data_IF_973823176445
#
_entry.id   IF_973823176445
#
_cell.length_a   1.000
_cell.length_b   1.000
_cell.length_c   1.000
_cell.angle_alpha   90.00
_cell.angle_beta   90.00
_cell.angle_gamma   90.00
#
_symmetry.space_group_name_H-M   'P 1'
#
loop_
_entity.id
_entity.type
_entity.pdbx_description
1 polymer ?
#
# COMPACT_ATOMS: atom_id res chain seq x y z
N UNK A 1 3.47 0.36 -20.75
CA UNK A 1 4.96 0.14 -19.95
C UNK A 1 5.15 -0.73 -19.56
N UNK A 2 5.74 -1.88 -19.91
CA UNK A 2 6.54 -2.51 -18.80
C UNK A 2 6.82 -1.89 -17.57
N UNK A 3 6.40 -1.84 -16.23
CA UNK A 3 6.65 -1.26 -15.20
C UNK A 3 8.15 -2.47 -14.51
N UNK A 4 9.20 -2.34 -15.31
CA UNK A 4 10.30 -2.60 -15.21
C UNK A 4 11.09 -2.27 -13.61
N UNK A 5 10.09 -2.45 -12.41
CA UNK A 5 10.55 -2.19 -11.08
C UNK A 5 11.63 -3.29 -10.77
N UNK A 6 12.64 -2.51 -11.04
CA UNK A 6 13.71 -3.37 -10.70
C UNK A 6 13.70 -4.11 -9.59
N UNK A 7 13.20 -5.99 -9.78
CA UNK A 7 13.43 -6.73 -8.56
C UNK A 7 14.50 -6.21 -7.45
N UNK A 8 14.34 -5.73 -6.41
CA UNK A 8 15.42 -5.34 -5.95
C UNK A 8 15.81 -6.93 -5.79
N UNK A 9 17.20 -6.87 -5.60
CA UNK A 9 17.83 -8.47 -5.72
C UNK A 9 17.69 -8.62 -3.65
N UNK A 10 16.63 -9.11 -3.32
CA UNK A 10 16.70 -10.09 -1.97
C UNK A 10 17.19 -11.11 -2.16
N UNK A 11 18.37 -11.41 -0.63
CA UNK A 11 18.80 -12.16 -0.99
C UNK A 11 17.75 -13.63 -0.92
N UNK A 12 18.45 -14.78 -1.33
CA UNK A 12 17.73 -15.89 -1.43
C UNK A 12 17.35 -16.82 -0.14
N UNK A 13 16.41 -16.95 0.09
CA UNK A 13 15.47 -17.13 1.77
C UNK A 13 14.81 -16.21 2.17
N UNK A 14 14.76 -14.80 1.81
CA UNK A 14 14.24 -13.61 2.02
C UNK A 14 12.57 -13.31 2.06
N UNK A 15 11.40 -12.88 2.77
CA UNK A 15 10.22 -12.90 2.86
C UNK A 15 10.43 -11.55 1.18
N UNK A 16 9.70 -12.74 -0.02
CA UNK A 16 9.33 -10.97 -1.31
C UNK A 16 8.05 -10.25 -1.05
N UNK A 17 7.69 -10.39 0.29
CA UNK A 17 6.65 -9.52 0.88
C UNK A 17 6.94 -8.16 1.69
N UNK A 18 5.59 -8.03 2.20
CA UNK A 18 6.10 -6.08 2.61
C UNK A 18 6.75 -5.82 4.01
N UNK A 19 7.66 -7.31 4.16
CA UNK A 19 8.54 -7.03 5.34
C UNK A 19 9.64 -6.72 5.08
N UNK A 20 10.16 -6.82 3.94
CA UNK A 20 11.38 -6.74 3.64
C UNK A 20 11.85 -5.78 2.45
N UNK A 21 10.76 -4.42 2.28
CA UNK A 21 11.22 -3.28 1.44
C UNK A 21 12.08 -2.41 1.98
N UNK A 22 12.15 -2.46 3.21
CA UNK A 22 12.94 -0.96 4.05
C UNK A 22 14.74 -1.77 3.84
N UNK A 23 14.78 -3.05 3.91
CA UNK A 23 16.10 -3.45 3.72
C UNK A 23 16.80 -3.71 2.28
N UNK A 24 15.88 -3.92 1.69
CA UNK A 24 16.32 -4.15 -0.28
C UNK A 24 16.51 -2.48 -0.31
N UNK A 25 15.39 -1.48 0.07
CA UNK A 25 15.90 0.23 -0.25
C UNK A 25 17.48 0.18 0.48
N UNK A 26 17.39 0.07 1.15
CA UNK A 26 18.66 0.27 1.82
C UNK A 26 20.07 -0.17 1.28
N UNK A 27 19.84 -1.82 0.75
CA UNK A 27 20.77 -2.13 0.03
C UNK A 27 21.44 -1.27 -1.40
N UNK A 28 19.85 -1.12 -1.84
CA UNK A 28 20.01 -0.26 -3.31
C UNK A 28 20.85 0.84 -3.39
N UNK A 29 20.27 1.31 -2.46
CA UNK A 29 21.19 3.00 -1.82
C UNK A 29 22.33 2.72 -1.80
N UNK A 30 22.87 1.56 -0.81
CA UNK A 30 24.56 1.33 -0.84
C UNK A 30 24.79 0.67 -2.21
N UNK A 31 23.94 0.35 -2.69
CA UNK A 31 25.01 -0.01 -4.11
C UNK A 31 25.03 1.07 -4.97
N UNK A 32 24.22 2.05 -5.22
CA UNK A 32 24.02 3.39 -5.43
C UNK A 32 25.55 3.92 -5.55
N UNK A 33 25.36 4.51 -3.78
CA UNK A 33 26.58 4.96 -3.74
C UNK A 33 27.64 3.95 -3.28
N UNK A 34 27.87 2.96 -4.31
CA UNK A 34 29.24 2.32 -4.13
C UNK A 34 29.49 2.58 -5.73
N UNK A 35 28.34 3.05 -6.95
CA UNK A 35 28.55 3.19 -7.93
C UNK A 35 29.50 5.05 -7.81
N UNK A 36 28.18 5.44 -7.14
CA UNK A 36 28.58 7.25 -7.27
C UNK A 36 30.64 7.10 -6.53
N UNK A 37 30.92 6.10 -5.39
CA UNK A 37 32.12 6.43 -5.23
C UNK A 37 33.33 6.15 -5.75
N UNK A 38 32.70 4.59 -6.97
CA UNK A 38 34.09 4.25 -7.87
C UNK A 38 34.19 5.42 -8.53
N UNK A 39 32.93 6.53 -9.02
CA UNK A 39 33.53 7.49 -9.89
C UNK A 39 33.84 8.66 -9.29
N UNK A 40 33.92 8.45 -8.26
CA UNK A 40 34.77 10.04 -7.66
C UNK A 40 35.89 9.10 -7.27
N UNK A 41 36.09 7.97 -6.92
CA UNK A 41 37.89 7.63 -6.78
C UNK A 41 38.05 7.75 -8.46
N UNK A 42 37.74 7.57 -9.48
CA UNK A 42 38.14 7.63 -10.58
C UNK A 42 38.76 9.26 -11.26
N UNK A 43 37.60 10.00 -10.75
CA UNK A 43 37.74 11.56 -10.57
C UNK A 43 39.11 12.14 -9.78
N UNK A 44 38.83 11.28 -8.40
CA UNK A 44 40.39 11.51 -7.78
C UNK A 44 41.49 11.87 -8.62
N UNK A 45 41.68 10.21 -8.94
CA UNK A 45 43.00 9.48 -9.57
C UNK A 45 43.22 10.83 -10.85
N UNK A 46 42.25 10.71 -11.47
CA UNK A 46 42.54 11.81 -12.85
C UNK A 46 42.78 13.14 -12.07
N UNK A 47 42.47 13.45 -11.15
CA UNK A 47 43.01 14.69 -10.53
C UNK A 47 44.79 15.04 -10.23
N UNK A 48 45.37 13.16 -10.14
CA UNK A 48 46.57 13.47 -9.64
C UNK A 48 46.40 13.15 -8.34
N UNK A 49 45.81 12.25 -7.57
CA UNK A 49 45.87 11.76 -6.51
C UNK A 49 45.65 12.72 -5.21
N UNK A 50 45.85 14.14 -5.31
CA UNK A 50 45.69 15.25 -4.23
C UNK A 50 44.86 15.02 -2.98
N UNK A 51 44.91 15.22 -2.12
CA UNK A 51 44.04 15.41 -0.45
C UNK A 51 43.61 13.75 -0.32
N UNK A 52 42.62 13.90 0.17
CA UNK A 52 42.27 12.75 1.07
C UNK A 52 41.40 12.18 -0.07
N UNK A 53 41.62 10.80 -0.27
CA UNK A 53 40.36 9.96 -1.25
C UNK A 53 39.38 9.84 -0.69
N UNK A 54 38.45 9.69 -1.59
CA UNK A 54 36.54 9.23 -1.45
C UNK A 54 36.55 8.76 -0.38
N UNK A 55 35.78 8.46 0.83
CA UNK A 55 35.75 8.11 1.89
C UNK A 55 34.72 6.46 1.33
N UNK A 56 35.08 5.45 1.22
CA UNK A 56 34.52 4.32 1.56
C UNK A 56 32.62 4.31 1.67
N UNK A 57 31.62 3.92 0.97
CA UNK A 57 29.92 4.13 1.48
C UNK A 57 29.76 2.80 3.00
N UNK A 58 29.65 3.13 3.99
CA UNK A 58 29.22 2.32 5.05
C UNK A 58 28.21 1.18 4.68
N UNK A 59 28.40 -0.21 4.88
CA UNK A 59 27.59 -1.06 4.63
C UNK A 59 26.60 -0.67 5.43
N UNK A 60 25.47 -1.01 5.14
CA UNK A 60 23.95 -0.46 5.57
C UNK A 60 23.68 -1.96 6.80
N UNK A 61 23.46 -1.83 7.81
CA UNK A 61 23.33 -2.98 8.86
C UNK A 61 21.70 -3.14 8.69
N UNK A 62 21.23 -4.29 7.74
CA UNK A 62 19.84 -4.68 7.56
C UNK A 62 19.77 -5.99 8.15
N UNK A 63 18.72 -5.88 8.49
CA UNK A 63 17.88 -7.60 8.74
C UNK A 63 16.57 -8.03 7.49
N UNK A 64 17.04 -9.15 7.30
CA UNK A 64 16.04 -9.90 6.41
C UNK A 64 15.10 -10.79 7.27
N UNK A 65 13.60 -10.78 7.04
CA UNK A 65 12.92 -11.92 7.59
C UNK A 65 12.73 -12.95 6.54
N UNK A 66 12.98 -14.23 7.34
CA UNK A 66 12.98 -15.28 6.07
C UNK A 66 12.19 -15.75 5.58
N UNK A 67 11.91 -16.11 4.37
CA UNK A 67 10.66 -16.57 4.00
C UNK A 67 10.32 -18.12 4.16
N UNK A 68 8.79 -18.46 3.42
CA UNK A 68 8.47 -20.05 4.25
C UNK A 68 7.24 -20.33 3.13
N UNK A 69 7.52 -20.57 1.94
CA UNK A 69 8.78 -20.97 1.06
C UNK A 69 9.46 -19.22 0.53
N UNK A 70 8.34 -18.18 -0.23
CA UNK A 70 8.52 -16.98 -0.52
C UNK A 70 8.29 -15.85 0.00
N UNK A 71 7.24 -16.22 1.51
CA UNK A 71 6.75 -15.41 1.99
C UNK A 71 6.61 -15.75 3.22
N UNK A 72 7.08 -14.89 4.14
CA UNK A 72 6.67 -15.24 5.47
C UNK A 72 5.60 -15.37 5.96
N UNK A 73 5.38 -16.01 6.95
CA UNK A 73 3.44 -16.68 7.39
C UNK A 73 2.59 -15.17 7.94
N UNK A 74 3.47 -13.91 8.19
CA UNK A 74 2.73 -12.93 8.53
C UNK A 74 2.23 -12.43 7.03
N UNK A 75 3.24 -12.21 6.10
CA UNK A 75 2.82 -11.44 4.46
C UNK A 75 1.69 -12.46 4.29
N UNK A 76 1.53 -13.96 4.37
CA UNK A 76 0.78 -14.82 3.68
C UNK A 76 -0.51 -14.63 4.31
N UNK A 77 -0.79 -14.13 5.58
CA UNK A 77 -1.72 -13.90 6.68
C UNK A 77 -2.10 -12.56 5.86
N UNK A 78 -1.25 -11.68 5.94
CA UNK A 78 -2.18 -9.86 5.39
C UNK A 78 -2.23 -10.16 4.16
N UNK A 79 -1.88 -11.05 2.94
CA UNK A 79 -2.80 -11.56 1.38
C UNK A 79 -3.74 -11.67 1.62
N UNK A 80 -4.08 -12.90 2.07
CA UNK A 80 -5.25 -12.90 2.48
C UNK A 80 -6.22 -12.50 3.00
N UNK A 81 -5.97 -11.91 4.06
CA UNK A 81 -7.23 -11.04 4.42
C UNK A 81 -7.32 -9.69 3.77
N UNK A 82 -6.41 -9.34 2.99
CA UNK A 82 -6.73 -8.13 1.93
C UNK A 82 -7.80 -8.72 0.76
N UNK A 83 -7.52 -9.62 0.51
CA UNK A 83 -8.13 -10.37 -0.57
C UNK A 83 -9.67 -10.26 -0.28
N UNK A 84 -10.02 -10.92 1.02
CA UNK A 84 -11.24 -11.26 1.79
C UNK A 84 -11.66 -9.61 1.57
N UNK A 85 -10.74 -8.86 2.28
CA UNK A 85 -11.32 -7.58 2.65
C UNK A 85 -11.81 -6.86 1.11
N UNK A 86 -11.03 -7.24 -0.07
CA UNK A 86 -11.49 -6.66 -1.43
C UNK A 86 -12.95 -6.61 -1.46
N UNK A 87 -13.58 -7.91 -1.26
CA UNK A 87 -15.07 -8.46 -1.45
C UNK A 87 -16.31 -7.20 -0.69
N UNK A 88 -15.71 -6.71 0.60
CA UNK A 88 -16.12 -5.68 1.81
C UNK A 88 -16.23 -4.47 1.29
N UNK A 89 -14.84 -3.98 1.08
CA UNK A 89 -14.68 -2.88 0.24
C UNK A 89 -15.55 -2.19 -1.07
N UNK A 90 -15.40 -3.60 -2.00
CA UNK A 90 -16.38 -3.14 -3.12
C UNK A 90 -17.92 -3.64 -3.12
N UNK A 91 -18.10 -3.68 -1.94
CA UNK A 91 -19.96 -3.73 -2.09
C UNK A 91 -20.01 -2.43 -0.64
N UNK A 92 -18.83 -1.82 -0.57
CA UNK A 92 -19.36 -0.52 0.40
C UNK A 92 -19.17 0.43 -0.42
N UNK A 93 -18.14 0.63 -1.36
CA UNK A 93 -17.87 1.10 -2.44
C UNK A 93 -18.88 2.15 -3.45
N UNK A 94 -19.99 1.12 -4.06
CA UNK A 94 -21.41 2.11 -4.82
C UNK A 94 -22.06 2.61 -3.90
N UNK A 95 -22.45 2.19 -2.24
CA UNK A 95 -23.00 2.73 -1.50
C UNK A 95 -22.79 4.22 -1.13
N UNK A 96 -21.37 4.73 -0.98
CA UNK A 96 -20.14 5.47 -0.84
C UNK A 96 -20.68 6.49 -1.66
N UNK A 97 -20.62 6.42 -3.14
CA UNK A 97 -20.63 7.14 -4.30
C UNK A 97 -22.01 7.48 -4.54
N UNK A 98 -22.75 6.80 -4.23
CA UNK A 98 -23.94 7.39 -4.53
C UNK A 98 -24.70 8.53 -3.79
N UNK A 99 -24.19 8.96 -2.68
CA UNK A 99 -24.37 10.45 -2.09
C UNK A 99 -25.08 10.32 -0.79
N UNK A 100 -25.53 9.30 -0.24
CA UNK A 100 -26.28 9.71 0.88
C UNK A 100 -24.89 10.14 2.09
N UNK A 101 -24.03 10.92 2.06
CA UNK A 101 -23.84 11.90 2.95
C UNK A 101 -23.75 13.27 2.36
N UNK A 102 -24.82 13.98 3.25
CA UNK A 102 -25.43 15.44 2.60
C UNK A 102 -24.59 16.39 2.16
N UNK A 103 -25.29 16.68 1.18
CA UNK A 103 -24.60 17.85 0.55
C UNK A 103 -24.75 19.06 1.86
N UNK A 104 -23.88 19.11 2.86
CA UNK A 104 -23.32 20.15 3.80
C UNK A 104 -23.09 21.28 3.08
N UNK A 105 -23.64 22.39 2.76
CA UNK A 105 -23.26 23.82 2.55
C UNK A 105 -21.78 24.03 1.92
N UNK A 106 -21.85 24.26 0.64
CA UNK A 106 -20.83 24.28 0.08
C UNK A 106 -20.40 24.06 -1.75
N UNK A 107 -21.76 24.47 -2.37
CA UNK A 107 -22.21 24.45 -3.55
C UNK A 107 -21.24 25.82 -4.41
N UNK A 108 -20.10 25.76 -4.78
CA UNK A 108 -19.29 26.64 -5.75
C UNK A 108 -19.77 25.98 -6.61
N UNK A 109 -20.43 26.67 -8.04
CA UNK A 109 -20.13 26.31 -9.02
C UNK A 109 -19.10 26.69 -9.90
N UNK A 110 -18.09 25.48 -9.74
CA UNK A 110 -16.75 25.30 -10.12
C UNK A 110 -16.67 25.01 -11.66
N UNK A 111 -16.81 26.00 -12.43
CA UNK A 111 -16.80 25.64 -14.10
C UNK A 111 -15.74 24.68 -14.55
N UNK A 112 -15.75 24.00 -15.67
CA UNK A 112 -15.04 23.34 -16.29
C UNK A 112 -14.50 23.51 -17.48
N UNK A 113 -13.53 24.28 -17.81
CA UNK A 113 -13.09 24.35 -19.55
C UNK A 113 -12.36 23.46 -19.48
N UNK A 114 -12.56 22.07 -20.17
CA UNK A 114 -11.16 20.92 -20.51
C UNK A 114 -12.14 19.44 -21.35
N UNK A 115 -11.73 19.61 -22.62
CA UNK A 115 -12.35 18.56 -23.20
C UNK A 115 -11.18 17.39 -22.54
N UNK A 116 -11.40 16.66 -21.70
CA UNK A 116 -11.65 14.84 -21.36
C UNK A 116 -12.23 14.65 -21.65
N UNK A 117 -12.04 13.17 -22.54
CA UNK A 117 -12.75 12.31 -22.68
C UNK A 117 -13.86 11.81 -22.07
N UNK A 118 -15.08 11.65 -22.64
CA UNK A 118 -16.31 12.06 -22.27
C UNK A 118 -15.86 10.77 -20.87
N UNK A 119 -16.80 11.23 -19.76
CA UNK A 119 -16.35 10.39 -18.71
C UNK A 119 -17.29 8.92 -18.68
N UNK A 120 -17.21 7.60 -18.43
CA UNK A 120 -17.95 6.68 -18.09
C UNK A 120 -19.32 6.93 -17.16
N UNK A 121 -20.09 5.98 -17.96
CA UNK A 121 -21.86 6.47 -17.31
C UNK A 121 -21.31 5.98 -16.00
N UNK A 122 -20.28 5.72 -15.59
CA UNK A 122 -20.82 4.43 -14.20
C UNK A 122 -18.51 4.39 -13.81
N UNK A 123 -18.53 5.43 -13.38
CA UNK A 123 -16.51 5.62 -13.04
C UNK A 123 -16.25 4.03 -12.08
N UNK A 124 -17.45 4.10 -10.96
CA UNK A 124 -17.00 3.36 -9.97
C UNK A 124 -16.99 2.08 -10.85
N UNK A 125 -18.27 1.74 -11.47
CA UNK A 125 -18.48 0.01 -12.24
C UNK A 125 -17.20 -0.60 -13.19
N UNK A 126 -16.44 0.93 -13.84
CA UNK A 126 -15.50 0.71 -14.10
C UNK A 126 -14.25 0.10 -13.86
N UNK A 127 -14.33 0.64 -12.61
CA UNK A 127 -13.31 -0.02 -11.51
C UNK A 127 -13.36 -1.17 -10.65
N UNK A 128 -14.61 -1.40 -10.49
CA UNK A 128 -15.09 -2.57 -10.15
C UNK A 128 -14.58 -4.18 -10.85
N UNK A 129 -14.92 -3.56 -12.14
CA UNK A 129 -14.79 -4.62 -13.30
C UNK A 129 -13.05 -4.41 -13.70
N UNK A 130 -12.86 -3.52 -13.93
CA UNK A 130 -10.88 -3.69 -13.51
C UNK A 130 -10.72 -4.02 -12.86
N UNK A 131 -10.98 -4.53 -11.39
CA UNK A 131 -10.48 -5.31 -10.55
C UNK A 131 -10.51 -6.54 -10.65
N UNK A 132 -12.13 -6.90 -11.05
CA UNK A 132 -12.49 -8.34 -11.46
C UNK A 132 -11.79 -8.56 -12.27
N UNK A 133 -11.81 -8.15 -13.60
CA UNK A 133 -10.70 -8.35 -14.45
C UNK A 133 -9.45 -9.17 -14.08
N UNK A 134 -8.50 -8.11 -13.07
CA UNK A 134 -7.17 -8.44 -12.53
C UNK A 134 -7.34 -9.78 -11.76
N UNK A 135 -8.75 -9.98 -11.41
CA UNK A 135 -8.61 -10.92 -10.03
C UNK A 135 -9.02 -12.70 -11.32
N UNK A 136 -9.76 -12.50 -12.79
CA UNK A 136 -9.94 -13.28 -13.43
C UNK A 136 -8.25 -13.89 -13.80
N UNK A 137 -7.90 -12.58 -13.92
CA UNK A 137 -6.39 -12.94 -14.59
C UNK A 137 -5.08 -13.85 -13.87
N UNK A 138 -5.85 -13.38 -12.52
CA UNK A 138 -4.70 -14.07 -11.52
C UNK A 138 -5.05 -15.56 -11.61
N UNK A 139 -6.24 -15.82 -11.61
CA UNK A 139 -7.33 -17.09 -11.62
C UNK A 139 -6.57 -18.02 -12.93
N UNK A 140 -6.91 -17.43 -13.64
CA UNK A 140 -6.79 -18.08 -15.34
C UNK A 140 -5.16 -18.14 -15.45
N UNK A 141 -3.95 -17.31 -14.94
CA UNK A 141 -2.77 -17.77 -14.81
C UNK A 141 -2.60 -19.06 -13.77
N UNK A 142 -3.10 -18.65 -12.30
CA UNK A 142 -2.54 -20.14 -11.74
C UNK A 142 -3.10 -21.35 -12.38
N UNK A 143 -4.47 -21.34 -13.21
CA UNK A 143 -5.24 -22.39 -13.71
C UNK A 143 -4.15 -23.05 -14.65
N UNK A 144 -3.32 -22.01 -15.48
CA UNK A 144 -2.37 -22.52 -16.75
C UNK A 144 -1.40 -23.39 -15.44
N UNK A 145 -0.75 -22.67 -14.61
CA UNK A 145 0.12 -22.85 -14.04
C UNK A 145 -0.07 -24.98 -13.52
N UNK A 146 -1.35 -25.02 -13.11
CA UNK A 146 -1.28 -26.02 -12.33
C UNK A 146 -1.84 -27.19 -13.90
N UNK A 147 -2.27 -26.78 -14.68
CA UNK A 147 -2.73 -27.43 -15.62
C UNK A 147 -4.22 -27.60 -15.54
N UNK A 148 -4.98 -27.02 -14.84
CA UNK A 148 -6.29 -27.06 -14.65
C UNK A 148 -7.54 -26.96 -15.62
N UNK A 149 -8.60 -27.06 -15.78
CA UNK A 149 -9.54 -26.84 -16.73
C UNK A 149 -9.23 -25.31 -16.69
N UNK A 150 -10.34 -24.82 -17.56
CA UNK A 150 -10.09 -23.28 -17.83
C UNK A 150 -11.73 -22.72 -17.02
N UNK A 151 -11.74 -21.81 -16.61
CA UNK A 151 -12.77 -21.09 -15.63
C UNK A 151 -14.13 -21.42 -16.23
N UNK A 152 -14.99 -21.88 -15.33
CA UNK A 152 -16.27 -22.41 -15.65
C UNK A 152 -16.96 -20.70 -16.24
N UNK A 153 -17.79 -20.82 -17.23
CA UNK A 153 -18.43 -19.48 -17.63
C UNK A 153 -19.11 -18.95 -17.23
N UNK A 154 -18.45 -17.68 -16.01
CA UNK A 154 -19.27 -16.77 -14.74
C UNK A 154 -19.72 -15.76 -15.38
N UNK A 155 -21.10 -16.07 -16.63
CA UNK A 155 -21.64 -14.88 -17.12
C UNK A 155 -22.15 -13.42 -16.35
N UNK A 156 -21.34 -12.59 -16.23
CA UNK A 156 -21.84 -11.23 -15.20
C UNK A 156 -20.93 -10.43 -14.80
N UNK A 157 -21.34 -9.25 -14.57
CA UNK A 157 -20.68 -8.47 -13.88
C UNK A 157 -21.39 -8.19 -12.28
N UNK A 158 -20.73 -7.74 -11.42
CA UNK A 158 -20.87 -7.25 -10.07
C UNK A 158 -20.53 -8.16 -9.12
N UNK A 159 -21.25 -8.62 -8.22
CA UNK A 159 -20.96 -9.13 -6.56
C UNK A 159 -20.53 -10.52 -6.63
N UNK A 160 -21.29 -11.65 -7.23
CA UNK A 160 -21.48 -13.13 -7.30
C UNK A 160 -19.75 -13.39 -8.09
N UNK A 161 -19.99 -13.37 -8.95
CA UNK A 161 -18.76 -13.86 -9.82
C UNK A 161 -16.90 -13.01 -9.04
N UNK A 162 -17.00 -11.72 -8.79
CA UNK A 162 -15.85 -11.42 -7.41
C UNK A 162 -16.86 -12.22 -6.41
N UNK A 163 -17.26 -12.32 -5.63
CA UNK A 163 -17.30 -13.19 -4.32
C UNK A 163 -16.34 -14.69 -4.54
N UNK A 164 -17.15 -15.27 -6.02
CA UNK A 164 -16.64 -16.68 -6.15
C UNK A 164 -15.28 -17.08 -6.34
N UNK A 165 -14.56 -15.72 -7.69
CA UNK A 165 -13.30 -15.48 -7.55
C UNK A 165 -12.46 -15.43 -6.11
N UNK A 166 -12.84 -14.67 -5.41
CA UNK A 166 -12.29 -14.22 -4.17
C UNK A 166 -12.03 -15.54 -3.08
N UNK A 167 -13.34 -16.12 -3.42
CA UNK A 167 -13.53 -17.63 -2.68
C UNK A 167 -12.75 -18.66 -3.19
N UNK A 168 -12.66 -18.64 -4.52
CA UNK A 168 -11.71 -19.83 -4.81
C UNK A 168 -9.89 -19.30 -4.81
N UNK A 169 -9.69 -17.94 -5.24
CA UNK A 169 -8.24 -17.84 -4.63
C UNK A 169 -8.29 -17.96 -3.32
N UNK A 170 -8.64 -17.51 -2.73
CA UNK A 170 -8.55 -17.60 -0.62
C UNK A 170 -7.89 -19.22 -0.44
N UNK A 171 -8.90 -19.81 -0.98
CA UNK A 171 -8.81 -21.38 -0.70
C UNK A 171 -7.35 -22.09 -0.90
N UNK A 172 -6.76 -21.13 -2.62
CA UNK A 172 -5.53 -21.59 -2.86
C UNK A 172 -4.61 -20.65 -2.38
N UNK A 173 -4.74 -19.38 -1.66
CA UNK A 173 -3.54 -18.70 -1.70
C UNK A 173 -1.95 -18.77 -0.86
N UNK A 174 -2.35 -19.76 -0.19
CA UNK A 174 -1.02 -20.35 -0.25
C UNK A 174 -0.08 -21.12 -0.93
N UNK A 175 -0.85 -21.94 -1.28
CA UNK A 175 -0.26 -22.62 -2.99
C UNK A 175 0.32 -21.53 -3.68
N UNK A 176 -0.11 -20.50 -3.99
CA UNK A 176 -0.38 -19.59 -5.09
C UNK A 176 1.20 -18.80 -4.71
N UNK A 177 1.24 -18.35 -3.42
CA UNK A 177 1.98 -17.39 -2.73
C UNK A 177 3.49 -18.41 -2.78
N UNK A 178 3.31 -19.57 -2.59
CA UNK A 178 4.46 -20.26 -2.85
C UNK A 178 5.45 -20.64 -4.41
N UNK A 179 4.30 -20.18 -5.69
CA UNK A 179 4.97 -20.01 -6.59
C UNK A 179 5.64 -19.05 -7.19
N UNK A 180 6.51 -18.57 -7.73
CA UNK A 180 7.76 -17.88 -7.98
C UNK A 180 7.05 -16.99 -8.80
N UNK A 181 6.30 -17.22 -9.92
CA UNK A 181 5.78 -16.71 -11.13
C UNK A 181 4.50 -15.62 -10.62
N UNK A 182 3.96 -16.24 -9.27
CA UNK A 182 2.86 -15.47 -9.00
C UNK A 182 3.66 -14.24 -7.37
N UNK A 183 5.26 -14.00 -7.58
CA UNK A 183 5.10 -13.79 -6.60
C UNK A 183 4.52 -11.66 -6.75
N UNK A 184 4.13 -11.51 -7.92
CA UNK A 184 3.88 -10.60 -7.59
C UNK A 184 2.04 -10.33 -6.85
N UNK A 185 1.42 -11.26 -6.91
CA UNK A 185 0.09 -11.38 -5.83
C UNK A 185 -0.50 -10.40 -5.02
N UNK A 186 0.27 -10.38 -4.17
CA UNK A 186 0.41 -9.54 -2.77
C UNK A 186 0.60 -7.98 -3.36
N UNK A 187 1.50 -7.88 -3.79
CA UNK A 187 1.58 -6.02 -4.42
C UNK A 187 0.31 -5.90 -5.27
N UNK A 188 -0.25 -6.63 -6.07
CA UNK A 188 -1.65 -6.66 -6.74
C UNK A 188 -2.83 -6.54 -5.34
N UNK A 189 -2.59 -6.95 -5.23
CA UNK A 189 -4.10 -7.42 -3.89
C UNK A 189 -3.62 -5.48 -2.90
N UNK A 190 -2.14 -5.35 -2.53
CA UNK A 190 -2.40 -4.31 -1.54
C UNK A 190 -2.76 -2.87 -2.43
N UNK A 191 -2.27 -2.62 -3.83
CA UNK A 191 -3.12 -1.66 -4.59
C UNK A 191 -4.24 -1.73 -4.64
N UNK A 192 -4.85 -2.67 -5.11
CA UNK A 192 -6.71 -3.05 -5.24
C UNK A 192 -7.20 -2.23 -3.69
N UNK A 193 -6.87 -2.89 -2.77
CA UNK A 193 -7.18 -2.49 -1.48
C UNK A 193 -7.00 -0.80 -1.22
N UNK A 194 -5.83 -0.56 -1.12
CA UNK A 194 -5.41 1.29 -1.23
C UNK A 194 -6.62 1.80 -1.96
N UNK A 195 -6.53 1.45 -3.18
CA UNK A 195 -7.71 2.53 -3.90
C UNK A 195 -8.83 1.85 -3.89
N UNK A 196 -9.60 0.90 -3.27
CA UNK A 196 -11.08 0.78 -2.90
C UNK A 196 -11.42 1.68 -1.73
N UNK A 197 -9.79 1.41 -0.60
CA UNK A 197 -10.58 2.11 0.28
C UNK A 197 -10.26 3.47 0.16
N UNK A 198 -9.57 4.35 -0.53
CA UNK A 198 -9.86 5.54 -0.52
C UNK A 198 -11.25 5.76 -2.00
N UNK A 199 -11.26 4.88 -2.40
CA UNK A 199 -12.63 5.63 -2.87
C UNK A 199 -14.17 5.45 -2.40
N UNK A 200 -13.56 4.64 -1.55
CA UNK A 200 -14.99 4.18 -0.53
C UNK A 200 -14.77 4.98 0.85
N UNK A 201 -13.87 6.00 1.05
CA UNK A 201 -13.58 6.90 1.85
C UNK A 201 -13.77 6.02 3.46
N UNK A 202 -13.33 4.99 3.18
CA UNK A 202 -12.91 3.91 4.25
C UNK A 202 -11.44 3.94 4.60
N UNK A 203 -11.42 5.74 4.52
CA UNK A 203 -9.91 5.76 5.16
C UNK A 203 -10.45 5.03 6.99
N UNK A 204 -9.51 3.85 7.43
CA UNK A 204 -9.10 3.47 8.46
C UNK A 204 -8.82 4.58 9.05
N UNK A 205 -8.53 4.95 10.39
CA UNK A 205 -7.90 5.74 11.45
C UNK A 205 -6.48 6.09 10.96
N UNK A 206 -5.91 7.50 10.13
CA UNK A 206 -5.00 7.31 9.69
C UNK A 206 -3.75 6.55 10.04
N UNK A 207 -3.21 5.49 10.10
CA UNK A 207 -1.89 5.00 11.09
C UNK A 207 -0.63 5.79 11.41
N UNK A 208 -0.79 6.89 11.14
CA UNK A 208 -0.34 8.00 11.54
C UNK A 208 -1.09 9.04 12.09
N UNK A 209 -1.86 9.08 13.40
CA UNK A 209 -2.14 10.24 13.80
C UNK A 209 -1.89 11.77 13.70
N UNK A 210 -2.21 12.70 13.52
CA UNK A 210 -1.36 13.76 13.63
C UNK A 210 -1.40 14.02 15.25
N UNK A 211 -2.04 14.15 16.28
CA UNK A 211 -2.27 13.79 17.67
C UNK A 211 -0.69 13.65 18.17
N UNK A 212 -0.62 14.37 19.09
CA UNK A 212 0.63 13.69 19.65
C UNK A 212 0.24 13.40 20.96
N UNK A 213 1.15 12.06 21.10
CA UNK A 213 1.14 11.30 22.24
C UNK A 213 1.68 12.06 23.27
N UNK A 214 1.35 11.90 24.92
CA UNK A 214 1.46 12.76 26.22
C UNK A 214 3.25 12.61 26.50
N UNK A 215 3.84 11.83 25.73
CA UNK A 215 5.29 11.63 25.64
C UNK A 215 5.92 12.92 24.87
N UNK A 216 5.19 13.21 23.90
CA UNK A 216 5.74 14.73 22.98
C UNK A 216 6.12 13.83 21.59
N UNK A 217 5.86 12.66 21.26
CA UNK A 217 6.28 12.25 20.10
C UNK A 217 4.44 12.01 18.81
N UNK A 218 4.72 12.19 18.11
CA UNK A 218 4.10 12.49 16.83
C UNK A 218 3.90 10.93 16.36
N UNK A 219 3.94 9.97 16.83
CA UNK A 219 4.47 8.13 16.41
C UNK A 219 2.99 7.50 17.05
N UNK A 220 1.65 8.20 17.63
CA UNK A 220 -0.03 7.77 17.78
C UNK A 220 -0.42 7.39 16.42
N UNK A 221 -0.24 5.77 16.11
CA UNK A 221 -1.46 4.70 15.27
C UNK A 221 -2.79 4.23 15.71
N UNK A 222 -3.04 3.78 14.17
CA UNK A 222 -4.57 2.95 15.19
C UNK A 222 -3.95 1.49 15.22
N UNK A 223 -4.01 0.76 16.27
CA UNK A 223 -3.91 -0.68 16.36
C UNK A 223 -5.23 -1.21 16.25
N UNK A 224 -4.79 -2.34 14.75
CA UNK A 224 -5.63 -3.00 14.83
C UNK A 224 -6.25 -4.46 15.40
N UNK A 225 -4.87 -4.77 15.94
CA UNK A 225 -5.10 -5.83 16.96
C UNK A 225 -5.96 -5.59 18.11
N UNK A 226 -5.48 -4.48 18.69
CA UNK A 226 -6.27 -4.27 19.67
C UNK A 226 -7.71 -3.18 19.67
N UNK A 227 -7.50 -2.48 18.52
CA UNK A 227 -8.85 -1.42 18.09
C UNK A 227 -8.49 -0.63 19.74
N UNK A 228 -7.47 0.21 19.37
CA UNK A 228 -7.20 1.58 19.90
C UNK A 228 -6.31 2.09 19.10
N UNK A 229 -5.87 3.09 19.85
CA UNK A 229 -4.64 4.19 19.20
C UNK A 229 -3.72 3.75 20.00
N UNK A 230 -2.19 3.54 19.09
CA UNK A 230 -1.03 3.04 20.58
C UNK A 230 -0.03 3.83 19.78
N UNK A 231 0.54 4.73 20.98
CA UNK A 231 1.88 5.28 20.55
C UNK A 231 2.81 4.37 20.29
N UNK A 232 3.60 4.39 19.04
CA UNK A 232 4.57 3.81 18.75
C UNK A 232 5.93 3.97 19.70
N UNK A 233 6.11 5.12 20.05
CA UNK A 233 7.56 5.16 20.95
C UNK A 233 7.29 4.97 22.45
N UNK A 234 6.01 5.67 23.15
CA UNK A 234 5.85 4.83 24.38
C UNK A 234 5.08 3.37 25.17
N UNK A 235 4.50 3.55 24.11
CA UNK A 235 3.09 2.19 24.11
C UNK A 235 2.05 2.89 24.74
N UNK A 236 1.48 4.07 25.03
CA UNK A 236 0.49 4.65 25.81
C UNK A 236 -0.65 4.60 24.50
N UNK A 237 -1.54 3.64 25.16
CA UNK A 237 -3.15 3.62 24.72
C UNK A 237 -3.99 4.43 24.70
N UNK A 238 -4.61 5.32 23.68
CA UNK A 238 -6.05 6.10 23.36
C UNK A 238 -6.83 5.50 22.70
N UNK A 239 -8.13 5.82 23.78
CA UNK A 239 -9.39 5.28 22.82
C UNK A 239 -10.00 6.48 21.76
N UNK A 240 -10.87 5.84 21.18
CA UNK A 240 -11.00 6.94 20.16
C UNK A 240 -11.44 8.14 20.82
N UNK A 241 -12.38 7.97 21.67
CA UNK A 241 -13.29 9.43 22.03
C UNK A 241 -12.32 10.21 22.02
N UNK A 242 -11.06 10.21 23.05
CA UNK A 242 -9.84 10.73 22.92
C UNK A 242 -8.67 11.39 22.19
N UNK A 243 -8.70 10.55 20.87
CA UNK A 243 -8.13 10.78 20.50
C UNK A 243 -8.28 11.75 19.32
N UNK A 244 -9.72 11.69 19.42
CA UNK A 244 -10.61 12.57 18.20
C UNK A 244 -11.04 13.61 18.92
N UNK A 245 -10.95 13.95 20.17
CA UNK A 245 -10.83 15.09 21.01
C UNK A 245 -9.82 15.72 20.94
N UNK A 246 -8.54 15.10 20.98
CA UNK A 246 -7.16 15.79 20.71
C UNK A 246 -6.77 16.06 19.42
N UNK A 247 -7.27 15.23 18.26
CA UNK A 247 -7.01 15.51 16.87
C UNK A 247 -8.00 17.05 16.86
N UNK A 248 -8.91 17.20 17.49
CA UNK A 248 -10.00 18.19 17.08
C UNK A 248 -9.17 19.53 17.47
N UNK A 249 -8.88 19.25 18.57
CA UNK A 249 -8.02 20.47 20.04
C UNK A 249 -7.23 20.84 18.68
N UNK A 250 -5.93 19.81 18.06
CA UNK A 250 -4.67 20.16 17.69
C UNK A 250 -4.75 20.94 16.28
N UNK A 251 -5.93 20.64 15.34
CA UNK A 251 -6.77 20.84 14.44
C UNK A 251 -7.07 22.66 14.26
N UNK A 252 -7.66 23.11 15.19
CA UNK A 252 -8.13 24.10 15.59
C UNK A 252 -7.11 25.10 16.24
N UNK A 253 -5.89 24.34 16.67
CA UNK A 253 -4.85 25.27 17.16
C UNK A 253 -3.69 25.59 16.01
N UNK A 254 -4.11 24.74 14.95
CA UNK A 254 -3.46 24.47 13.97
C UNK A 254 -3.69 25.61 13.02
N UNK A 255 -5.34 25.79 12.91
CA UNK A 255 -6.17 27.12 12.14
C UNK A 255 -6.17 28.58 12.66
N UNK A 256 -6.08 28.12 13.85
CA UNK A 256 -5.85 29.31 14.55
C UNK A 256 -4.16 29.92 14.61
N UNK A 257 -3.20 29.06 14.62
CA UNK A 257 -1.70 29.98 14.60
C UNK A 257 -1.37 30.57 12.91
N UNK A 258 -2.12 29.23 12.09
CA UNK A 258 -2.05 29.59 10.73
C UNK A 258 -2.35 31.15 10.17
N UNK A 259 -3.92 31.96 10.88
CA UNK A 259 -4.05 32.76 10.70
C UNK A 259 -3.34 33.93 10.84
N UNK A 260 -2.79 33.92 12.20
CA UNK A 260 -1.85 34.80 13.19
C UNK A 260 -0.90 35.34 11.94
N UNK A 261 -0.54 34.52 10.86
CA UNK A 261 0.54 34.75 9.92
C UNK A 261 0.60 35.24 9.04
N UNK A 262 -0.67 36.30 8.74
CA UNK A 262 -1.39 36.31 7.17
C UNK A 262 -1.83 37.72 7.40
N UNK A 263 -1.57 38.19 8.85
CA UNK A 263 -2.01 39.69 9.16
C UNK A 263 -0.74 40.51 9.24
#
# INVERSE_FOLDING_TARGET
MPDTAQQLDVPAGSCRGSCNPRAARALLAHHQALVEHADAVDAWYAAGGHGDPPAEPETPRVRFWPDSPLFCGRCAANARRTLLDLDVLASQFPATADGHRGRGAGGGEGRVSGTRTRPSVSPVTDVLDKMLGDLFDIEDEWRALRGYPGRESRGGRGAHPRSRTIGWLAERLEDVLAHEDMAGLPRKLSNWDRVLRHLAKDDRASTSSPVRCACGERAVGWDDEVHYYRCRSCGTQLNQDEHDRQAREEADAMEAAGTGQRA
#
